data_IF_625818194777
#
_entry.id   IF_625818194777
#
_cell.length_a   1.000
_cell.length_b   1.000
_cell.length_c   1.000
_cell.angle_alpha   90.00
_cell.angle_beta   90.00
_cell.angle_gamma   90.00
#
_symmetry.space_group_name_H-M   'P 1'
#
loop_
_entity.id
_entity.type
_entity.pdbx_description
1 polymer ?
#
# COMPACT_ATOMS: atom_id res chain seq x y z
N UNK A 1 3.58 -48.76 3.33
CA UNK A 1 3.74 -47.96 2.38
C UNK A 1 3.02 -46.41 3.26
N UNK A 2 4.61 -46.03 2.81
CA UNK A 2 4.16 -44.39 3.42
C UNK A 2 3.33 -43.45 2.00
N UNK A 3 2.51 -42.94 2.67
CA UNK A 3 1.59 -41.97 1.68
C UNK A 3 2.45 -40.86 2.16
N UNK A 4 2.79 -40.29 0.87
CA UNK A 4 3.67 -38.77 0.76
C UNK A 4 2.06 -37.79 0.66
N UNK A 5 2.01 -37.48 2.27
CA UNK A 5 1.36 -36.26 2.29
C UNK A 5 1.97 -35.26 1.72
N UNK A 6 2.04 -34.88 0.38
CA UNK A 6 2.41 -33.90 -0.28
C UNK A 6 1.34 -32.30 0.73
N UNK A 7 2.25 -31.92 1.27
CA UNK A 7 1.57 -30.92 1.62
C UNK A 7 1.35 -29.64 0.56
N UNK A 8 0.35 -29.44 0.92
CA UNK A 8 -0.37 -28.04 -0.51
C UNK A 8 0.55 -26.76 0.02
N UNK A 9 1.53 -26.74 -1.03
CA UNK A 9 2.34 -25.57 -1.10
C UNK A 9 0.67 -24.08 -1.27
N UNK A 10 1.18 -23.77 0.18
CA UNK A 10 0.64 -22.49 -0.27
C UNK A 10 0.44 -21.79 -0.87
N UNK A 11 0.54 -21.36 -2.24
CA UNK A 11 0.74 -20.12 -3.27
C UNK A 11 0.28 -18.80 -2.54
N UNK A 12 1.21 -17.92 -2.97
CA UNK A 12 1.00 -16.91 -2.91
C UNK A 12 0.28 -16.02 -2.21
N UNK A 13 0.49 -15.82 -0.61
CA UNK A 13 -0.18 -14.81 -0.26
C UNK A 13 0.73 -14.36 0.49
N UNK A 14 0.10 -12.47 1.09
CA UNK A 14 1.28 -11.57 2.02
C UNK A 14 1.02 -12.53 3.34
N UNK A 15 2.80 -12.42 3.69
CA UNK A 15 2.58 -13.14 5.17
C UNK A 15 2.77 -11.79 6.02
N UNK A 16 1.85 -11.21 6.79
CA UNK A 16 2.31 -10.38 7.99
C UNK A 16 2.99 -10.65 8.78
N UNK A 17 4.71 -10.07 9.25
CA UNK A 17 5.71 -9.87 10.16
C UNK A 17 5.07 -8.84 11.32
N UNK A 18 4.65 -7.89 10.82
CA UNK A 18 4.55 -6.93 12.33
C UNK A 18 3.60 -5.94 12.02
N UNK A 19 2.84 -5.34 12.96
CA UNK A 19 1.77 -4.55 12.99
C UNK A 19 2.06 -3.53 14.00
N UNK A 20 1.11 -2.40 13.66
CA UNK A 20 1.48 -1.21 14.62
C UNK A 20 0.45 0.09 14.36
N UNK A 21 -0.20 0.55 15.46
CA UNK A 21 -0.98 1.58 15.61
C UNK A 21 -1.97 2.73 14.47
N UNK A 22 -0.63 2.87 13.36
CA UNK A 22 -1.07 3.81 12.78
C UNK A 22 -1.11 3.18 11.11
N UNK A 23 -2.45 3.78 10.57
CA UNK A 23 -2.28 3.30 8.82
C UNK A 23 -1.04 4.11 8.40
N UNK A 24 -0.36 2.62 7.10
CA UNK A 24 0.77 3.30 6.53
C UNK A 24 -0.15 4.54 5.31
N UNK A 25 0.50 5.75 5.17
CA UNK A 25 -0.01 7.02 4.11
C UNK A 25 1.15 7.27 3.45
N UNK A 26 2.39 7.35 4.01
CA UNK A 26 3.30 7.21 3.69
C UNK A 26 5.00 6.38 3.63
N UNK A 27 5.76 6.66 2.46
CA UNK A 27 6.94 5.27 3.00
C UNK A 27 7.72 5.39 4.31
N UNK A 28 7.76 6.71 4.99
CA UNK A 28 8.25 7.22 6.07
C UNK A 28 7.41 6.39 7.43
N UNK A 29 6.29 6.15 6.86
CA UNK A 29 5.42 5.58 7.76
C UNK A 29 6.10 4.13 8.45
N UNK A 30 6.52 3.29 7.61
CA UNK A 30 6.66 1.74 7.69
C UNK A 30 7.85 1.96 7.69
N UNK A 31 9.25 2.60 7.92
CA UNK A 31 10.50 2.22 7.78
C UNK A 31 10.51 2.14 9.69
N UNK A 32 10.53 2.24 10.59
CA UNK A 32 10.52 1.14 11.84
C UNK A 32 10.47 0.10 12.16
N UNK A 33 9.12 -0.19 11.76
CA UNK A 33 8.50 -1.49 11.50
C UNK A 33 9.03 -2.26 10.44
N UNK A 34 9.52 -1.82 9.38
CA UNK A 34 10.20 -2.55 8.35
C UNK A 34 11.33 -2.78 8.93
N UNK A 35 12.46 -2.11 9.38
CA UNK A 35 13.33 -2.72 9.78
C UNK A 35 13.83 -3.47 10.79
N UNK A 36 12.60 -3.78 11.82
CA UNK A 36 12.06 -5.00 12.46
C UNK A 36 11.57 -5.89 11.83
N UNK A 37 10.55 -5.91 10.58
CA UNK A 37 10.31 -6.95 10.27
C UNK A 37 11.58 -7.78 9.34
N UNK A 38 12.59 -7.13 8.66
CA UNK A 38 13.85 -7.56 8.03
C UNK A 38 14.62 -8.05 8.95
N UNK A 39 15.04 -7.37 10.08
CA UNK A 39 15.75 -7.59 11.21
C UNK A 39 15.99 -9.53 12.05
N UNK A 40 14.14 -9.44 11.96
CA UNK A 40 13.74 -10.74 12.34
C UNK A 40 13.60 -11.59 11.57
N UNK A 41 13.19 -11.65 10.58
CA UNK A 41 13.64 -12.57 9.28
C UNK A 41 15.22 -12.82 8.92
N UNK A 42 16.61 -12.02 9.01
CA UNK A 42 17.43 -12.16 8.40
C UNK A 42 18.43 -12.30 9.58
N UNK A 43 17.75 -11.91 10.20
CA UNK A 43 18.95 -12.10 11.97
C UNK A 43 20.39 -10.68 11.62
N UNK A 44 20.12 -9.88 11.19
CA UNK A 44 20.72 -8.87 10.32
C UNK A 44 20.35 -7.07 10.45
N UNK A 45 21.33 -6.71 11.17
CA UNK A 45 20.92 -5.27 11.17
C UNK A 45 21.14 -4.37 9.65
N UNK A 46 19.87 -3.91 9.32
CA UNK A 46 20.28 -3.43 7.72
C UNK A 46 19.40 -1.67 8.44
N UNK A 47 20.55 -0.74 7.74
CA UNK A 47 20.09 0.54 7.86
C UNK A 47 19.07 0.95 6.05
N UNK A 48 18.26 1.02 6.31
CA UNK A 48 16.84 1.30 5.17
C UNK A 48 16.36 2.68 5.50
N UNK A 49 15.94 3.47 3.84
CA UNK A 49 15.86 4.86 3.98
C UNK A 49 14.56 5.00 3.11
N UNK A 50 14.46 6.04 2.58
CA UNK A 50 13.21 6.23 1.85
C UNK A 50 13.27 5.74 0.65
N UNK A 51 15.05 6.23 0.36
CA UNK A 51 15.19 6.14 -0.91
C UNK A 51 15.62 4.51 -1.20
N UNK A 52 15.21 3.47 -0.62
CA UNK A 52 15.84 2.31 -1.05
C UNK A 52 14.08 1.44 -1.06
N UNK A 53 13.22 2.07 -0.75
CA UNK A 53 11.45 2.15 -1.50
C UNK A 53 11.03 2.36 -2.58
N UNK A 54 10.29 1.26 -3.18
CA UNK A 54 9.64 1.57 -4.53
C UNK A 54 8.22 1.38 -4.35
N UNK A 55 7.74 2.41 -4.98
CA UNK A 55 6.00 2.43 -4.94
C UNK A 55 5.66 1.42 -6.26
N UNK A 56 4.67 0.52 -6.33
CA UNK A 56 4.11 -0.20 -6.80
C UNK A 56 2.62 -0.53 -6.68
N UNK A 57 1.92 -0.43 -8.02
CA UNK A 57 0.45 -1.11 -7.90
C UNK A 57 0.79 -2.50 -8.39
N UNK A 58 -0.19 -3.21 -6.94
CA UNK A 58 -0.11 -4.61 -7.21
C UNK A 58 -1.58 -5.25 -7.95
N UNK A 59 -1.84 -6.29 -8.66
CA UNK A 59 -2.62 -6.43 -9.02
C UNK A 59 -2.69 -8.19 -9.00
N UNK A 60 -3.32 -9.38 -9.05
CA UNK A 60 -3.62 -10.46 -8.90
C UNK A 60 -3.43 -10.96 -10.47
N UNK A 61 -2.34 -12.41 -10.12
CA UNK A 61 -2.10 -12.85 -11.55
C UNK A 61 -3.17 -13.82 -11.72
N UNK A 62 -4.25 -14.03 -11.15
CA UNK A 62 -5.10 -14.86 -11.75
C UNK A 62 -6.34 -14.29 -12.53
N UNK A 63 -7.06 -13.06 -12.22
CA UNK A 63 -7.84 -11.92 -13.31
C UNK A 63 -6.88 -10.87 -13.63
N UNK A 64 -6.00 -10.39 -13.01
CA UNK A 64 -5.21 -8.71 -13.15
C UNK A 64 -5.63 -8.15 -12.53
N UNK A 65 -6.77 -8.36 -11.73
CA UNK A 65 -7.72 -7.13 -10.65
C UNK A 65 -6.74 -6.35 -9.74
N UNK A 66 -7.21 -5.27 -9.90
CA UNK A 66 -6.44 -4.04 -8.49
C UNK A 66 -6.47 -4.82 -7.39
N UNK A 67 -5.50 -4.98 -6.62
CA UNK A 67 -5.55 -5.14 -5.13
C UNK A 67 -5.13 -3.91 -4.41
N UNK A 68 -3.85 -3.01 -4.41
CA UNK A 68 -4.20 -2.23 -3.84
C UNK A 68 -2.17 -1.51 -4.31
N UNK A 69 -1.76 -0.45 -3.67
CA UNK A 69 -1.05 0.67 -3.59
C UNK A 69 0.32 -0.26 -2.55
N UNK A 70 1.30 -0.17 -2.78
CA UNK A 70 2.56 -0.81 -2.04
C UNK A 70 3.57 0.20 -1.94
N UNK A 71 4.46 0.40 -0.56
CA UNK A 71 6.18 0.86 -0.39
C UNK A 71 6.55 -0.39 -0.09
N UNK A 72 7.61 -0.64 -0.83
CA UNK A 72 8.20 -2.41 -0.63
C UNK A 72 9.52 -1.63 -1.28
N UNK A 73 10.34 -2.60 -0.15
CA UNK A 73 11.96 -2.92 -0.22
C UNK A 73 11.76 -4.43 -0.79
N UNK A 74 13.22 -5.01 -2.09
CA UNK A 74 13.51 -5.65 -1.67
C UNK A 74 15.12 -5.95 -1.43
N UNK A 75 14.90 -7.48 -1.17
CA UNK A 75 15.90 -8.05 -0.38
C UNK A 75 15.47 -9.38 -0.27
N UNK A 76 16.95 -9.74 -0.70
CA UNK A 76 17.36 -11.74 -0.87
C UNK A 76 16.14 -12.18 -1.72
N UNK A 77 15.90 -11.51 -2.77
CA UNK A 77 14.88 -11.83 -3.92
C UNK A 77 13.63 -12.03 -2.92
N UNK A 78 13.31 -11.29 -1.96
CA UNK A 78 11.56 -11.02 -1.71
C UNK A 78 11.75 -9.63 -1.51
N UNK A 79 10.32 -9.29 -1.10
CA UNK A 79 9.74 -8.31 -0.73
C UNK A 79 8.93 -8.04 0.39
N UNK A 80 9.34 -6.87 1.10
CA UNK A 80 8.98 -6.46 2.72
C UNK A 80 8.44 -4.92 2.20
N UNK A 81 7.12 -4.86 2.85
CA UNK A 81 6.52 -3.51 2.74
C UNK A 81 5.31 -3.52 3.29
N UNK A 82 4.88 -2.16 3.14
CA UNK A 82 3.06 -2.41 3.61
C UNK A 82 2.23 -1.91 2.48
N UNK A 83 1.17 -2.02 2.65
CA UNK A 83 0.08 -1.32 1.81
C UNK A 83 -0.49 -0.31 2.29
N UNK A 84 -0.97 0.76 1.38
CA UNK A 84 -1.19 2.14 1.82
C UNK A 84 -2.86 1.71 2.24
N UNK A 85 -2.91 1.99 3.65
CA UNK A 85 -4.26 2.24 4.36
C UNK A 85 -4.27 0.60 4.96
N UNK A 86 -3.25 0.20 5.63
CA UNK A 86 -2.85 -0.65 6.09
C UNK A 86 -2.12 -0.48 7.65
N UNK A 87 -2.10 -1.14 8.45
CA UNK A 87 -1.05 -0.91 9.21
C UNK A 87 -0.09 -1.98 9.97
N UNK A 88 0.16 -2.77 9.11
CA UNK A 88 1.42 -4.15 8.87
C UNK A 88 2.12 -3.91 7.95
N UNK A 89 3.37 -4.52 8.25
CA UNK A 89 4.46 -4.78 7.25
C UNK A 89 4.25 -6.37 6.67
N UNK A 90 4.09 -6.28 5.86
CA UNK A 90 4.23 -7.63 4.51
C UNK A 90 5.31 -8.42 4.58
N UNK A 91 5.49 -9.32 3.77
CA UNK A 91 6.79 -10.19 3.24
C UNK A 91 5.76 -11.05 1.84
N UNK A 92 6.02 -11.45 0.73
CA UNK A 92 6.11 -11.78 -0.41
C UNK A 92 7.54 -12.30 -1.56
N UNK A 93 6.76 -13.60 -2.28
CA UNK A 93 7.61 -13.81 -3.08
C UNK A 93 7.05 -12.62 -4.13
N UNK A 94 8.34 -12.07 -5.18
CA UNK A 94 7.77 -10.73 -6.09
C UNK A 94 7.00 -11.48 -7.67
N UNK A 95 7.07 -13.33 -7.42
CA UNK A 95 6.43 -13.77 -8.50
C UNK A 95 4.97 -14.04 -7.94
N UNK A 96 4.81 -13.61 -6.84
CA UNK A 96 2.92 -13.83 -6.10
C UNK A 96 2.04 -13.30 -6.49
N UNK A 97 2.22 -11.74 -7.04
CA UNK A 97 1.70 -10.77 -8.00
C UNK A 97 1.94 -10.05 -9.08
N UNK A 98 1.59 -9.50 -9.50
CA UNK A 98 1.99 -8.26 -10.60
C UNK A 98 2.08 -7.00 -10.14
N UNK A 99 3.52 -6.78 -9.92
CA UNK A 99 4.17 -5.55 -9.64
C UNK A 99 4.40 -4.50 -10.80
N UNK A 100 3.71 -3.66 -10.73
CA UNK A 100 3.84 -2.31 -11.65
C UNK A 100 4.25 -0.75 -11.02
N UNK A 101 5.08 -0.79 -11.65
CA UNK A 101 6.18 0.75 -10.58
C UNK A 101 4.81 1.94 -11.05
N UNK A 102 4.64 2.69 -10.44
CA UNK A 102 3.81 3.80 -10.07
C UNK A 102 4.63 4.77 -9.15
N UNK A 103 4.23 6.27 -9.60
CA UNK A 103 4.31 7.28 -8.69
C UNK A 103 2.92 8.27 -7.98
N UNK A 104 1.93 7.12 -8.68
CA UNK A 104 0.77 7.55 -8.10
C UNK A 104 0.33 6.30 -6.84
N UNK A 105 -0.31 7.04 -5.69
CA UNK A 105 -0.36 6.31 -4.57
C UNK A 105 -2.16 6.29 -4.51
N UNK A 106 -2.78 5.42 -4.24
CA UNK A 106 -4.19 5.05 -4.04
C UNK A 106 -4.36 4.61 -2.79
N UNK A 107 -5.10 5.39 -1.53
CA UNK A 107 -4.83 5.51 0.06
C UNK A 107 -6.57 4.89 0.49
N UNK A 108 -6.95 4.36 0.45
CA UNK A 108 -8.23 3.82 0.42
C UNK A 108 -9.10 4.78 1.65
N UNK A 109 -10.23 5.27 1.73
CA UNK A 109 -11.14 6.19 2.34
C UNK A 109 -12.11 5.14 2.76
N UNK A 110 -12.57 5.81 4.21
CA UNK A 110 -13.88 4.85 5.11
C UNK A 110 -14.87 6.15 5.05
N UNK A 111 -15.78 5.42 3.89
CA UNK A 111 -16.99 5.92 3.55
C UNK A 111 -18.33 4.87 4.17
N UNK A 112 -18.86 5.07 4.99
CA UNK A 112 -20.59 4.55 4.94
C UNK A 112 -21.25 4.32 4.00
N UNK A 113 -21.17 3.82 2.52
CA UNK A 113 -22.24 3.28 1.15
C UNK A 113 -21.48 2.09 0.85
N UNK A 114 -22.24 1.95 -0.35
CA UNK A 114 -21.90 0.55 -0.74
C UNK A 114 -20.93 0.86 -1.61
N UNK A 115 -20.34 2.04 -2.35
CA UNK A 115 -19.38 2.55 -2.74
C UNK A 115 -17.99 2.70 -2.36
N UNK A 116 -16.76 2.26 -2.99
CA UNK A 116 -15.70 2.29 -2.57
C UNK A 116 -15.43 3.96 -2.79
N UNK A 117 -13.93 4.71 -1.73
CA UNK A 117 -13.63 5.82 -1.98
C UNK A 117 -12.23 5.59 -1.83
N UNK A 118 -11.45 6.68 -2.81
CA UNK A 118 -10.04 6.35 -3.04
C UNK A 118 -9.53 8.19 -3.04
N UNK A 119 -8.63 8.46 -2.32
CA UNK A 119 -7.56 9.21 -1.94
C UNK A 119 -6.66 9.12 -3.18
N UNK A 120 -6.08 9.77 -4.18
CA UNK A 120 -5.49 9.61 -5.02
C UNK A 120 -4.22 10.97 -4.73
N UNK A 121 -3.10 10.38 -4.38
CA UNK A 121 -1.72 11.08 -4.34
C UNK A 121 -0.86 10.78 -5.68
N UNK A 122 0.60 11.82 -4.94
CA UNK A 122 1.36 11.17 -5.91
C UNK A 122 2.68 11.88 -4.65
N UNK A 123 3.41 11.04 -5.70
CA UNK A 123 4.86 11.38 -4.69
C UNK A 123 6.05 12.33 -5.39
N UNK A 124 6.21 13.44 -4.67
CA UNK A 124 6.61 14.39 -4.93
C UNK A 124 8.53 14.23 -4.96
N UNK A 125 9.05 13.49 -6.32
CA UNK A 125 10.20 13.32 -5.86
C UNK A 125 11.46 14.30 -5.48
N UNK A 126 11.22 15.23 -5.74
CA UNK A 126 12.17 16.80 -5.25
C UNK A 126 12.02 17.30 -3.66
N UNK A 127 10.79 16.26 -3.02
CA UNK A 127 10.76 17.13 -1.96
C UNK A 127 10.57 15.62 -0.62
N UNK A 128 11.48 15.16 -0.83
CA UNK A 128 11.68 13.67 0.22
C UNK A 128 10.89 12.64 0.45
N UNK A 129 9.82 12.33 -1.09
CA UNK A 129 9.04 11.61 -1.27
C UNK A 129 7.61 12.04 -0.77
N UNK A 130 7.38 13.40 0.14
CA UNK A 130 6.02 14.02 -0.30
C UNK A 130 5.29 13.31 -0.87
N UNK A 131 3.48 13.23 -0.09
CA UNK A 131 2.52 13.44 -0.57
C UNK A 131 1.56 14.39 -0.94
N UNK A 132 1.10 14.37 -2.43
CA UNK A 132 0.48 15.61 -2.84
C UNK A 132 -0.69 14.93 -3.42
N UNK A 133 -2.01 15.72 -2.74
CA UNK A 133 -3.20 15.23 -3.42
C UNK A 133 -3.64 15.66 -4.55
N UNK A 134 -4.04 14.73 -5.37
CA UNK A 134 -4.39 14.90 -6.54
C UNK A 134 -6.30 14.70 -6.69
N UNK A 135 -6.84 14.20 -5.96
CA UNK A 135 -8.18 13.89 -6.23
C UNK A 135 -8.67 12.91 -5.40
N UNK A 136 -10.25 13.12 -4.84
CA UNK A 136 -10.74 11.99 -4.44
C UNK A 136 -11.75 11.19 -5.70
N UNK A 137 -11.56 10.21 -5.68
CA UNK A 137 -12.31 9.00 -6.85
C UNK A 137 -12.97 8.29 -5.62
N UNK A 138 -14.44 7.92 -6.54
CA UNK A 138 -15.58 7.03 -6.10
C UNK A 138 -15.49 5.68 -6.97
N UNK A 139 -15.94 4.59 -6.58
CA UNK A 139 -15.97 3.21 -7.07
C UNK A 139 -17.04 3.14 -7.20
N UNK A 140 -18.11 2.74 -7.88
CA UNK A 140 -19.43 2.25 -7.95
C UNK A 140 -18.95 0.12 -7.69
N UNK A 141 -19.56 -0.33 -6.52
CA UNK A 141 -19.06 -1.44 -6.38
C UNK A 141 -19.93 -2.75 -7.42
N UNK A 142 -20.72 -2.15 -7.96
CA UNK A 142 -21.96 -2.78 -8.94
C UNK A 142 -21.69 -2.89 -10.35
N UNK A 143 -21.07 -1.99 -10.78
CA UNK A 143 -20.11 -1.51 -12.06
C UNK A 143 -19.12 -1.78 -12.10
N UNK A 144 -18.74 -1.47 -11.56
CA UNK A 144 -16.93 -0.50 -11.13
C UNK A 144 -16.88 0.63 -11.46
N UNK A 145 -17.95 1.34 -12.27
CA UNK A 145 -17.46 2.60 -12.52
C UNK A 145 -16.55 3.26 -12.05
N UNK A 146 -15.61 4.16 -12.87
CA UNK A 146 -14.60 5.14 -11.51
C UNK A 146 -15.17 6.64 -12.08
N UNK A 147 -15.31 7.67 -10.74
CA UNK A 147 -15.86 9.05 -11.15
C UNK A 147 -14.80 9.42 -10.24
N UNK A 148 -14.18 11.32 -10.65
CA UNK A 148 -13.25 11.47 -9.66
C UNK A 148 -14.76 12.76 -9.33
N UNK A 149 -14.91 12.78 -8.04
CA UNK A 149 -15.64 13.76 -7.27
C UNK A 149 -15.10 14.85 -6.53
N UNK A 150 -14.03 15.48 -6.25
CA UNK A 150 -12.98 16.34 -6.01
C UNK A 150 -11.87 16.17 -6.99
N UNK A 151 -11.78 16.87 -7.15
CA UNK A 151 -10.47 17.26 -7.99
C UNK A 151 -9.49 18.43 -7.11
N UNK A 152 -8.28 18.46 -6.63
CA UNK A 152 -7.41 19.42 -5.74
C UNK A 152 -6.38 20.01 -6.71
N UNK A 153 -6.14 20.91 -5.78
CA UNK A 153 -5.29 21.58 -6.52
C UNK A 153 -3.64 21.35 -6.92
N UNK A 154 -3.23 21.66 -7.55
CA UNK A 154 -1.28 21.37 -8.04
C UNK A 154 -0.42 21.44 -6.72
N UNK A 155 -0.70 22.17 -5.87
CA UNK A 155 -0.24 22.22 -4.66
C UNK A 155 -0.73 21.92 -3.40
N UNK A 156 -1.85 20.92 -3.58
CA UNK A 156 -2.61 20.64 -2.26
C UNK A 156 -2.18 19.73 -1.35
N UNK A 157 -1.15 19.98 -0.31
CA UNK A 157 -0.38 18.66 0.48
C UNK A 157 -1.42 17.85 0.70
N UNK A 158 -0.75 16.56 1.29
CA UNK A 158 -2.01 15.29 1.34
C UNK A 158 -2.24 15.65 2.96
N UNK A 159 -1.62 16.19 3.70
CA UNK A 159 -2.28 16.43 5.69
C UNK A 159 -3.49 17.39 5.04
N UNK A 160 -3.67 18.44 4.11
CA UNK A 160 -4.71 19.07 3.92
C UNK A 160 -5.79 18.58 3.66
N UNK A 161 -5.26 17.38 2.88
CA UNK A 161 -6.61 16.46 2.12
C UNK A 161 -6.92 15.22 2.85
N UNK A 162 -6.06 15.08 4.02
CA UNK A 162 -6.64 14.37 5.15
C UNK A 162 -7.49 15.07 6.17
N UNK A 163 -7.51 16.66 6.31
CA UNK A 163 -8.28 16.75 7.03
C UNK A 163 -9.43 17.32 6.20
N UNK A 164 -9.55 17.83 5.19
CA UNK A 164 -10.61 17.67 4.39
C UNK A 164 -11.39 15.88 4.35
N UNK A 165 -10.97 15.38 4.00
CA UNK A 165 -11.43 14.12 4.07
C UNK A 165 -12.11 14.00 5.40
N UNK A 166 -11.82 14.06 6.61
CA UNK A 166 -11.78 14.24 7.71
C UNK A 166 -13.91 14.84 7.96
N UNK A 167 -13.20 15.72 7.42
CA UNK A 167 -14.32 17.16 7.66
C UNK A 167 -15.77 16.79 6.55
N UNK A 168 -15.23 16.35 5.49
CA UNK A 168 -16.65 15.77 4.44
C UNK A 168 -17.03 14.04 4.66
N UNK A 169 -16.44 13.13 6.02
CA UNK A 169 -16.68 11.74 6.34
C UNK A 169 -16.28 11.25 5.21
N UNK A 170 -15.20 11.25 4.84
CA UNK A 170 -14.34 10.34 3.86
C UNK A 170 -13.27 9.19 4.89
N UNK A 171 -13.16 10.11 6.18
CA UNK A 171 -12.05 9.33 6.90
C UNK A 171 -13.12 9.09 8.66
N UNK A 172 -12.90 8.14 9.30
CA UNK A 172 -14.08 8.18 10.50
C UNK A 172 -12.95 8.89 11.24
N UNK A 173 -13.11 9.66 12.70
CA UNK A 173 -12.46 10.60 13.67
C UNK A 173 -12.05 9.36 14.10
#
# INVERSE_FOLDING_TARGET
MFGKNKKAENRGSFKSLVHFDHLVASPQDMLPALGVAIGLQTEAVMLLTTKDIRLYNIYSNDDNSYIGCCYVVELNGKYYGAMTGTNYIFSCDPRDYHFVKTNVVTIPLSKIDADKYFLICYLHKNLNLSLWAKSIKKVNMHDNFTRTIIEFGRDFSFNSAIVYCKEQGFLHK
#
